data_IF_229808196220
#
_entry.id   IF_229808196220
#
_cell.length_a   1.000
_cell.length_b   1.000
_cell.length_c   1.000
_cell.angle_alpha   90.00
_cell.angle_beta   90.00
_cell.angle_gamma   90.00
#
_symmetry.space_group_name_H-M   'P 1'
#
loop_
_entity.id
_entity.type
_entity.pdbx_description
1 polymer ?
#
# COMPACT_ATOMS: atom_id res chain seq x y z
N UNK A 1 6.26 -12.10 -7.63
CA UNK A 1 4.70 -11.40 -7.59
C UNK A 1 3.78 -11.53 -8.70
N UNK A 2 2.49 -11.35 -8.29
CA UNK A 2 1.75 -11.65 -9.15
C UNK A 2 2.02 -10.05 -9.70
N UNK A 3 2.06 -9.74 -11.50
CA UNK A 3 2.12 -8.53 -11.97
C UNK A 3 0.85 -7.47 -11.75
N UNK A 4 0.97 -6.35 -11.71
CA UNK A 4 0.44 -5.81 -11.62
C UNK A 4 -0.71 -5.78 -13.21
N UNK A 5 -1.64 -6.08 -13.26
CA UNK A 5 -2.67 -6.88 -14.57
C UNK A 5 -2.28 -5.46 -15.10
N UNK A 6 -2.52 -5.71 -16.74
CA UNK A 6 -2.63 -4.98 -17.50
C UNK A 6 -3.83 -3.62 -17.65
N UNK A 7 -4.17 -2.86 -16.78
CA UNK A 7 -4.96 -1.73 -16.30
C UNK A 7 -5.96 -2.05 -17.48
N UNK A 8 -5.64 -1.77 -18.69
CA UNK A 8 -6.24 -1.14 -20.09
C UNK A 8 -6.74 -2.76 -20.88
N UNK A 9 -7.76 -2.80 -21.44
CA UNK A 9 -8.30 -3.94 -22.42
C UNK A 9 -9.10 -3.32 -23.41
N UNK A 10 -8.93 -3.78 -24.40
CA UNK A 10 -9.65 -3.64 -25.62
C UNK A 10 -10.61 -3.99 -25.96
N UNK A 11 -12.02 -4.07 -26.37
CA UNK A 11 -13.32 -4.77 -26.55
C UNK A 11 -13.42 -5.19 -27.80
N UNK A 12 -14.37 -5.86 -28.02
CA UNK A 12 -14.47 -6.43 -29.92
C UNK A 12 -14.73 -5.56 -30.61
N UNK A 13 -15.13 -4.12 -30.16
CA UNK A 13 -15.59 -3.19 -30.58
C UNK A 13 -14.46 -1.95 -30.93
N UNK A 14 -13.35 -2.34 -30.48
CA UNK A 14 -12.12 -1.52 -31.15
C UNK A 14 -11.99 -0.60 -29.76
N UNK A 15 -13.34 -0.40 -29.19
CA UNK A 15 -13.03 0.67 -27.63
C UNK A 15 -12.07 0.39 -26.94
N UNK A 16 -11.85 0.88 -25.69
CA UNK A 16 -10.86 1.00 -24.90
C UNK A 16 -11.46 0.73 -23.36
N UNK A 17 -11.48 -0.05 -22.35
CA UNK A 17 -11.38 -0.09 -20.59
C UNK A 17 -10.77 -0.22 -20.09
N UNK A 18 -11.00 0.65 -19.04
CA UNK A 18 -9.96 0.91 -17.46
C UNK A 18 -10.32 -0.46 -16.57
N UNK A 19 -10.09 -1.34 -15.78
CA UNK A 19 -10.61 -1.86 -14.70
C UNK A 19 -10.14 -1.41 -13.78
N UNK A 20 -10.88 -1.93 -12.87
CA UNK A 20 -11.14 -1.42 -11.41
C UNK A 20 -10.59 -2.21 -10.50
N UNK A 21 -10.34 -1.91 -9.41
CA UNK A 21 -9.85 -2.65 -7.75
C UNK A 21 -9.42 -4.35 -8.16
N UNK A 22 -9.53 -5.46 -7.51
CA UNK A 22 -9.13 -6.94 -7.88
C UNK A 22 -9.65 -7.22 -9.35
N UNK A 23 -9.86 -6.55 -10.24
CA UNK A 23 -9.70 -6.82 -11.89
C UNK A 23 -7.70 -6.21 -12.32
N UNK A 24 -7.24 -5.27 -11.52
CA UNK A 24 -6.36 -4.47 -11.58
C UNK A 24 -5.41 -4.71 -11.01
N UNK A 25 -5.48 -5.04 -9.39
CA UNK A 25 -4.92 -5.31 -8.48
C UNK A 25 -5.25 -6.22 -7.42
N UNK A 26 -4.65 -8.03 -7.90
CA UNK A 26 -5.12 -8.72 -6.77
C UNK A 26 -3.95 -8.90 -6.00
N UNK A 27 -4.54 -8.81 -4.50
CA UNK A 27 -3.88 -8.62 -3.29
C UNK A 27 -4.57 -10.18 -2.71
N UNK A 28 -3.26 -10.60 -1.82
CA UNK A 28 -3.65 -12.07 -0.74
C UNK A 28 -4.37 -11.42 0.56
N UNK A 29 -5.41 -12.24 0.97
CA UNK A 29 -6.21 -11.83 1.94
C UNK A 29 -5.49 -11.60 3.25
N UNK A 30 -4.50 -12.13 3.28
CA UNK A 30 -3.73 -12.13 4.84
C UNK A 30 -3.65 -11.00 5.94
N UNK A 31 -3.71 -9.68 4.91
CA UNK A 31 -3.48 -8.39 5.62
C UNK A 31 -5.31 -7.67 5.51
N UNK A 32 -6.15 -8.42 5.35
CA UNK A 32 -7.50 -8.05 5.16
C UNK A 32 -8.26 -6.50 4.00
N UNK A 33 -6.84 -6.43 3.28
CA UNK A 33 -6.80 -4.93 2.84
C UNK A 33 -7.75 -4.89 1.34
N UNK A 34 -8.17 -6.10 1.16
CA UNK A 34 -8.98 -5.83 -0.21
C UNK A 34 -9.92 -5.41 -0.35
N UNK A 35 -10.87 -5.05 0.36
CA UNK A 35 -11.70 -3.73 0.90
C UNK A 35 -11.45 -2.09 0.59
N UNK A 36 -10.40 -2.25 0.98
CA UNK A 36 -9.33 -0.86 1.63
C UNK A 36 -8.70 -0.51 -0.02
N UNK A 37 -8.42 -1.25 -0.72
CA UNK A 37 -7.88 -1.26 -2.06
C UNK A 37 -9.24 -0.52 -3.14
N UNK A 38 -10.08 -1.46 -3.02
CA UNK A 38 -10.93 -1.31 -3.76
C UNK A 38 -11.85 0.00 -3.64
N UNK A 39 -12.04 0.11 -2.27
CA UNK A 39 -12.63 2.23 -2.11
C UNK A 39 -11.09 3.09 -2.45
N UNK A 40 -10.05 2.66 -2.11
CA UNK A 40 -9.34 3.47 -2.61
C UNK A 40 -9.07 3.61 -4.24
N UNK A 41 -9.11 2.80 -4.66
CA UNK A 41 -9.52 2.68 -6.48
C UNK A 41 -10.37 3.43 -6.74
N UNK A 42 -11.11 3.26 -6.19
CA UNK A 42 -12.47 3.96 -6.91
C UNK A 42 -12.54 5.36 -6.36
N UNK A 43 -12.11 6.11 -5.68
CA UNK A 43 -11.82 7.62 -4.88
C UNK A 43 -10.97 7.81 -5.49
N UNK A 44 -10.03 7.37 -6.27
CA UNK A 44 -8.49 7.86 -6.62
C UNK A 44 -9.12 7.85 -8.32
N UNK A 45 -10.01 7.09 -8.99
CA UNK A 45 -10.63 7.25 -10.41
C UNK A 45 -11.42 8.39 -10.35
N UNK A 46 -12.66 8.27 -9.49
CA UNK A 46 -13.25 9.22 -9.15
C UNK A 46 -12.74 10.79 -9.43
N UNK A 47 -11.99 11.08 -8.43
CA UNK A 47 -11.23 12.16 -8.60
C UNK A 47 -10.31 12.70 -10.08
N UNK A 48 -9.85 11.23 -10.91
CA UNK A 48 -9.59 11.45 -11.90
C UNK A 48 -10.37 11.91 -13.21
N UNK A 49 -11.39 11.34 -12.64
CA UNK A 49 -12.54 11.29 -13.84
C UNK A 49 -13.20 12.77 -13.55
N UNK A 50 -13.09 13.41 -12.35
CA UNK A 50 -14.00 14.73 -12.58
C UNK A 50 -12.73 15.78 -12.53
N UNK A 51 -11.43 15.66 -12.03
CA UNK A 51 -10.45 16.30 -13.08
C UNK A 51 -9.96 16.57 -14.31
N UNK A 52 -10.73 15.76 -14.97
CA UNK A 52 -10.13 15.59 -16.74
C UNK A 52 -11.40 15.88 -17.06
N UNK A 53 -12.44 16.37 -16.25
CA UNK A 53 -13.66 16.86 -17.33
C UNK A 53 -14.38 16.42 -18.53
N UNK A 54 -14.27 17.35 -19.87
CA UNK A 54 -15.06 16.53 -21.41
C UNK A 54 -13.48 16.06 -21.72
N UNK A 55 -12.68 16.24 -21.54
CA UNK A 55 -11.71 15.79 -22.15
C UNK A 55 -11.58 13.93 -22.61
N UNK A 56 -10.61 14.01 -23.93
CA UNK A 56 -10.31 12.21 -24.33
C UNK A 56 -10.42 11.43 -23.50
N UNK A 57 -11.26 10.49 -22.83
CA UNK A 57 -10.74 9.38 -22.24
C UNK A 57 -10.16 8.23 -22.79
N UNK A 58 -9.08 8.31 -23.29
CA UNK A 58 -8.01 7.49 -24.44
C UNK A 58 -6.95 6.25 -23.32
N UNK A 59 -6.37 6.12 -23.87
CA UNK A 59 -5.49 5.53 -23.27
C UNK A 59 -4.77 6.05 -22.38
N UNK A 60 -3.97 7.10 -22.71
CA UNK A 60 -3.14 7.92 -21.79
C UNK A 60 -4.00 8.52 -20.39
N UNK A 61 -5.14 8.71 -20.40
CA UNK A 61 -6.10 8.95 -19.64
C UNK A 61 -5.91 7.90 -18.70
N UNK A 62 -6.35 6.77 -19.35
CA UNK A 62 -6.58 5.84 -18.42
C UNK A 62 -5.46 5.04 -17.51
N UNK A 63 -4.12 5.26 -18.89
CA UNK A 63 -2.72 5.09 -18.04
C UNK A 63 -2.24 5.77 -16.84
N UNK A 64 -2.50 6.85 -16.88
CA UNK A 64 -2.33 7.66 -15.83
C UNK A 64 -3.25 7.80 -14.50
N UNK A 65 -4.55 7.23 -14.66
CA UNK A 65 -4.83 7.24 -13.63
C UNK A 65 -5.21 6.10 -13.19
N UNK A 66 -4.72 4.81 -13.53
CA UNK A 66 -4.43 3.78 -12.70
C UNK A 66 -2.78 3.83 -11.85
N UNK A 67 -2.10 4.47 -12.82
CA UNK A 67 -0.74 4.51 -12.32
C UNK A 67 -0.86 5.91 -10.61
N UNK A 68 -1.37 6.46 -10.95
CA UNK A 68 -2.36 7.55 -9.98
C UNK A 68 -2.68 6.78 -8.93
N UNK A 69 -3.37 5.32 -8.73
CA UNK A 69 -3.90 4.59 -7.65
C UNK A 69 -2.76 3.53 -7.07
N UNK A 70 -2.34 3.49 -8.34
CA UNK A 70 -0.69 2.39 -8.18
C UNK A 70 0.04 2.95 -7.58
N UNK A 71 1.08 4.10 -7.41
CA UNK A 71 1.86 4.68 -6.14
C UNK A 71 0.92 4.62 -4.84
N UNK A 72 -0.02 4.10 -4.81
CA UNK A 72 -0.55 4.17 -3.30
C UNK A 72 -0.88 2.27 -3.30
N UNK A 73 -1.25 1.98 -4.21
CA UNK A 73 -1.32 0.33 -4.42
C UNK A 73 -0.27 -0.96 -3.57
N UNK A 74 0.75 -0.13 -4.60
CA UNK A 74 2.25 -0.55 -4.63
C UNK A 74 2.67 -1.53 -2.94
N UNK A 75 2.42 -0.20 -2.28
CA UNK A 75 3.10 -0.89 -0.96
C UNK A 75 1.84 -1.54 -0.34
N UNK A 76 0.94 -1.54 -0.16
CA UNK A 76 0.19 -2.14 0.14
C UNK A 76 0.32 -3.83 -0.51
N UNK A 77 0.59 -3.64 -1.74
CA UNK A 77 1.00 -5.04 -2.31
C UNK A 77 2.35 -5.63 -2.32
N UNK A 78 2.99 -4.96 -1.50
CA UNK A 78 4.78 -5.09 -0.70
C UNK A 78 4.71 -5.52 0.29
N UNK A 79 3.70 -5.04 1.07
CA UNK A 79 3.49 -5.81 2.27
C UNK A 79 2.90 -6.92 3.02
N UNK A 80 1.93 -6.82 1.94
CA UNK A 80 1.13 -8.12 2.21
C UNK A 80 2.20 -8.95 1.76
N UNK A 81 2.96 -9.23 0.80
CA UNK A 81 3.59 -10.07 -0.21
C UNK A 81 4.73 -10.50 1.12
N UNK A 82 5.63 -9.40 2.13
CA UNK A 82 6.14 -9.76 3.16
C UNK A 82 5.73 -10.32 4.16
N UNK A 83 4.98 -10.33 4.47
CA UNK A 83 3.75 -11.39 5.46
C UNK A 83 3.33 -12.39 4.84
N UNK A 84 3.64 -12.80 3.70
CA UNK A 84 3.28 -14.49 3.23
C UNK A 84 4.92 -15.08 3.43
N UNK A 85 5.64 -14.13 3.58
CA UNK A 85 7.25 -14.92 3.95
C UNK A 85 7.33 -14.98 5.34
N UNK A 86 8.28 -16.02 6.03
CA UNK A 86 8.99 -16.03 7.25
C UNK A 86 9.54 -14.35 7.64
N UNK A 87 8.64 -13.94 8.76
CA UNK A 87 9.48 -12.64 8.75
C UNK A 87 10.70 -12.55 9.57
N UNK A 88 11.61 -11.51 8.34
CA UNK A 88 13.39 -11.51 8.84
C UNK A 88 13.58 -10.69 9.90
N UNK A 89 14.58 -10.93 10.65
CA UNK A 89 14.97 -10.59 12.03
C UNK A 89 14.73 -9.54 12.68
N UNK A 90 14.73 -8.19 12.03
CA UNK A 90 14.51 -6.82 11.86
C UNK A 90 13.18 -6.76 12.18
N UNK A 91 11.84 -7.54 11.41
CA UNK A 91 10.43 -7.81 11.62
C UNK A 91 10.31 -8.21 12.83
N UNK A 92 11.14 -9.11 13.54
CA UNK A 92 10.69 -10.37 14.71
C UNK A 92 11.51 -8.98 15.80
N UNK A 93 12.29 -7.93 15.69
CA UNK A 93 12.90 -7.48 16.72
C UNK A 93 11.34 -6.32 16.91
N UNK A 94 10.94 -5.50 15.61
CA UNK A 94 9.99 -4.56 15.97
C UNK A 94 8.89 -5.32 16.61
N UNK A 95 8.24 -6.56 16.63
CA UNK A 95 7.48 -7.47 16.82
C UNK A 95 7.90 -7.33 18.34
N UNK A 96 8.75 -7.35 18.71
CA UNK A 96 9.08 -8.08 20.06
C UNK A 96 8.87 -6.59 21.03
N UNK A 97 9.55 -5.27 20.03
CA UNK A 97 9.39 -4.21 21.18
C UNK A 97 8.15 -3.89 20.88
N UNK A 98 7.17 -3.74 20.16
CA UNK A 98 5.97 -3.70 20.16
C UNK A 98 5.18 -4.02 21.18
N UNK A 99 5.13 -5.26 21.03
CA UNK A 99 4.93 -6.22 23.05
C UNK A 99 5.62 -5.25 24.32
N UNK A 100 6.30 -4.21 24.37
CA UNK A 100 6.50 -3.84 25.56
C UNK A 100 6.26 -2.17 25.04
N UNK A 101 6.25 -1.61 24.30
CA UNK A 101 5.77 -0.64 23.83
C UNK A 101 4.59 0.36 23.01
N UNK A 102 3.98 0.94 23.59
CA UNK A 102 2.53 1.30 23.36
C UNK A 102 3.12 2.08 22.10
N UNK A 103 3.79 2.80 21.87
CA UNK A 103 3.70 3.49 20.69
C UNK A 103 4.12 2.97 19.54
N UNK A 104 4.52 2.08 19.70
CA UNK A 104 5.32 1.20 18.34
C UNK A 104 4.12 0.12 18.14
N UNK A 105 3.72 -0.90 19.46
CA UNK A 105 2.17 -1.24 19.15
C UNK A 105 0.57 -0.27 17.85
N UNK A 106 0.72 1.12 18.27
CA UNK A 106 0.01 2.23 18.15
C UNK A 106 0.31 2.10 16.37
N UNK A 107 1.62 2.56 15.95
CA UNK A 107 2.31 2.57 14.41
C UNK A 107 1.61 1.60 13.62
N UNK A 108 2.08 0.48 14.52
CA UNK A 108 1.59 -1.23 13.63
C UNK A 108 -0.33 -1.07 13.35
N UNK A 109 -0.57 -1.01 14.31
CA UNK A 109 -1.90 -0.59 14.37
C UNK A 109 -2.59 0.30 12.84
N UNK A 110 -2.51 1.41 13.08
CA UNK A 110 -2.19 2.27 11.97
C UNK A 110 -1.76 2.06 10.92
N UNK A 111 -1.35 1.61 10.85
CA UNK A 111 -0.63 0.84 9.25
C UNK A 111 -1.29 -0.10 8.68
N UNK A 112 -2.27 -0.61 9.24
CA UNK A 112 -3.26 -1.35 8.16
C UNK A 112 -4.07 -0.07 7.92
N UNK A 113 -4.58 0.51 8.49
CA UNK A 113 -5.33 2.10 7.53
C UNK A 113 -4.17 2.77 6.63
N UNK A 114 -2.60 3.30 6.95
CA UNK A 114 -2.07 3.63 6.05
C UNK A 114 -0.49 2.71 5.47
N UNK A 115 -0.82 1.84 4.73
CA UNK A 115 0.65 0.89 4.71
C UNK A 115 1.59 1.59 4.23
N UNK A 116 1.44 2.79 3.38
CA UNK A 116 2.38 3.71 2.90
C UNK A 116 3.54 3.93 3.96
N UNK A 117 3.45 3.95 5.40
CA UNK A 117 4.03 4.30 6.64
C UNK A 117 4.91 3.18 6.67
N UNK A 118 4.86 1.73 6.83
CA UNK A 118 5.28 0.98 6.50
C UNK A 118 7.01 0.76 5.56
N UNK A 119 6.86 1.54 4.88
CA UNK A 119 8.23 1.87 4.32
C UNK A 119 9.61 2.73 4.78
N UNK A 120 8.72 3.32 5.95
CA UNK A 120 9.50 4.23 7.06
C UNK A 120 10.11 3.58 8.12
N UNK A 121 9.41 2.15 8.62
CA UNK A 121 10.35 1.97 9.61
C UNK A 121 10.29 0.13 9.93
N UNK A 122 9.35 -0.43 8.77
CA UNK A 122 9.01 -1.64 8.87
C UNK A 122 9.27 -2.63 7.86
N UNK A 123 9.57 -2.30 6.67
CA UNK A 123 9.98 -3.22 5.44
C UNK A 123 11.50 -3.16 5.20
N UNK A 124 12.49 -1.90 5.40
CA UNK A 124 13.64 -2.41 5.40
C UNK A 124 14.73 -2.39 7.15
N UNK A 125 15.38 -3.25 7.07
CA UNK A 125 16.08 -3.27 8.25
C UNK A 125 17.44 -1.72 8.76
N UNK A 126 17.76 -1.27 7.93
CA UNK A 126 18.30 0.12 8.63
C UNK A 126 16.77 1.09 9.23
N UNK A 127 15.92 0.98 8.39
CA UNK A 127 14.80 1.86 9.20
C UNK A 127 14.50 1.44 9.91
N UNK A 128 13.96 0.29 10.14
CA UNK A 128 13.49 0.08 11.34
C UNK A 128 14.72 -0.32 12.39
N UNK A 129 15.72 -0.40 12.35
CA UNK A 129 17.08 -0.42 13.37
C UNK A 129 16.95 1.17 14.11
N UNK A 130 17.04 2.08 13.07
CA UNK A 130 17.26 3.71 12.99
C UNK A 130 15.60 3.98 13.58
N UNK A 131 14.85 3.44 13.47
CA UNK A 131 13.03 3.72 14.20
C UNK A 131 13.10 3.00 15.54
N UNK A 132 13.93 1.86 15.74
CA UNK A 132 13.94 1.52 17.30
C UNK A 132 14.77 2.44 18.20
N UNK A 133 15.63 2.96 17.98
CA UNK A 133 16.84 3.82 18.38
C UNK A 133 16.69 5.30 18.71
N UNK A 134 15.66 5.68 18.00
CA UNK A 134 14.67 6.86 18.05
C UNK A 134 13.46 6.51 19.42
N UNK A 135 12.70 5.44 19.30
CA UNK A 135 11.81 5.28 20.33
C UNK A 135 12.66 5.20 21.44
N UNK A 136 13.84 4.20 21.83
CA UNK A 136 14.51 3.63 23.42
C UNK A 136 15.62 5.36 23.16
N UNK A 137 15.76 6.00 22.70
CA UNK A 137 16.27 7.89 23.28
C UNK A 137 15.07 8.17 23.59
N UNK A 138 14.13 8.81 23.06
CA UNK A 138 13.00 9.28 23.61
C UNK A 138 12.18 8.70 25.06
N UNK A 139 12.48 7.46 24.96
CA UNK A 139 12.16 6.72 26.37
C UNK A 139 13.31 7.17 28.04
N UNK A 140 14.35 7.16 26.95
CA UNK A 140 15.37 7.42 27.91
C UNK A 140 15.72 8.86 28.35
N UNK A 141 15.14 9.91 27.78
CA UNK A 141 14.92 11.30 27.88
C UNK A 141 13.67 11.62 28.72
N UNK A 142 12.88 10.70 28.89
CA UNK A 142 11.61 11.02 30.12
C UNK A 142 11.69 10.40 31.03
N UNK A 143 12.94 9.71 31.59
CA UNK A 143 12.99 9.57 32.87
C UNK A 143 13.76 10.06 33.48
#
# INVERSE_FOLDING_TARGET
PPPAQKPIATLPSGKQVLGLADVVVLNDPITGQGSNNAAKCAASYLESIIGHGEAAYDAGFMQSTFEKYWNYAQHVAQWTNALLTPPPPHVMDLLGAAGQTPEIARRFANGFNNPTDFQDWFMYPDKAATYLGEVASAAAGRG
#
